data_IF_448011576598
#
_entry.id   IF_448011576598
#
_cell.length_a   1.000
_cell.length_b   1.000
_cell.length_c   1.000
_cell.angle_alpha   90.00
_cell.angle_beta   90.00
_cell.angle_gamma   90.00
#
_symmetry.space_group_name_H-M   'P 1'
#
loop_
_entity.id
_entity.type
_entity.pdbx_description
1 polymer ?
#
# COMPACT_ATOMS: atom_id res chain seq x y z
N UNK A 1 8.35 -32.69 -2.77
CA UNK A 1 7.23 -32.52 -1.40
C UNK A 1 6.55 -31.15 -1.29
N UNK A 2 5.79 -30.53 -2.07
CA UNK A 2 4.88 -29.50 -1.47
C UNK A 2 4.61 -30.49 -0.27
N UNK A 3 4.54 -29.55 0.89
CA UNK A 3 3.83 -29.67 2.09
C UNK A 3 2.76 -29.03 1.38
N UNK A 4 1.39 -29.65 2.17
CA UNK A 4 0.43 -29.60 2.41
C UNK A 4 -0.60 -28.30 3.21
N UNK A 5 0.93 -27.48 3.66
CA UNK A 5 0.82 -26.54 4.98
C UNK A 5 0.57 -24.82 3.84
N UNK A 6 -0.20 -24.02 4.45
CA UNK A 6 -0.37 -22.99 3.45
C UNK A 6 0.92 -22.04 3.86
N UNK A 7 1.93 -22.02 2.72
CA UNK A 7 2.90 -21.14 2.87
C UNK A 7 3.27 -19.70 2.40
N UNK A 8 3.46 -18.44 3.26
CA UNK A 8 3.86 -17.56 2.79
C UNK A 8 4.94 -17.17 2.54
N UNK A 9 5.16 -16.55 0.55
CA UNK A 9 6.08 -16.23 0.31
C UNK A 9 7.00 -14.57 0.77
N UNK A 10 7.93 -14.09 1.12
CA UNK A 10 8.07 -12.51 1.70
C UNK A 10 9.16 -12.36 0.80
N UNK A 11 8.72 -11.07 -0.36
CA UNK A 11 9.65 -10.79 -1.29
C UNK A 11 10.92 -9.53 -1.08
N UNK A 12 11.29 -9.71 -0.07
CA UNK A 12 12.67 -8.66 0.28
C UNK A 12 13.48 -8.54 -0.69
N UNK A 13 13.31 -7.89 -1.27
CA UNK A 13 14.57 -8.02 -3.02
C UNK A 13 13.99 -6.75 -3.32
N UNK A 14 14.86 -6.22 -4.27
CA UNK A 14 14.81 -5.56 -5.49
C UNK A 14 13.81 -5.68 -6.49
N UNK A 15 12.71 -4.46 -6.60
CA UNK A 15 11.44 -4.31 -7.50
C UNK A 15 11.62 -5.09 -8.80
N UNK A 16 13.02 -5.00 -9.46
CA UNK A 16 13.76 -5.45 -10.54
C UNK A 16 13.61 -6.58 -10.83
N UNK A 17 13.60 -7.68 -9.43
CA UNK A 17 13.77 -8.54 -9.28
C UNK A 17 12.36 -9.28 -9.25
N UNK A 18 11.24 -8.78 -8.93
CA UNK A 18 9.85 -9.13 -9.37
C UNK A 18 9.45 -10.05 -9.84
N UNK A 19 9.42 -9.81 -10.96
CA UNK A 19 8.94 -10.46 -12.46
C UNK A 19 9.83 -11.70 -12.35
N UNK A 20 10.70 -12.40 -12.54
CA UNK A 20 11.67 -13.18 -12.61
C UNK A 20 11.46 -14.05 -11.49
N UNK A 21 11.51 -13.73 -10.21
CA UNK A 21 11.12 -14.27 -9.01
C UNK A 21 9.82 -14.95 -8.87
N UNK A 22 8.65 -14.25 -9.41
CA UNK A 22 7.34 -14.84 -9.40
C UNK A 22 7.25 -16.04 -10.16
N UNK A 23 8.00 -15.59 -11.10
CA UNK A 23 7.56 -16.68 -12.39
C UNK A 23 8.34 -18.07 -11.75
N UNK A 24 9.60 -17.71 -11.91
CA UNK A 24 10.26 -19.17 -10.88
C UNK A 24 9.84 -19.68 -9.50
N UNK A 25 9.09 -18.92 -8.81
CA UNK A 25 7.80 -19.44 -8.23
C UNK A 25 7.00 -20.36 -8.53
N UNK A 26 5.98 -19.80 -9.60
CA UNK A 26 5.10 -20.38 -9.95
C UNK A 26 5.75 -21.81 -10.70
N UNK A 27 6.62 -21.82 -11.34
CA UNK A 27 7.26 -22.89 -12.41
C UNK A 27 7.70 -24.16 -10.93
N UNK A 28 8.08 -23.47 -10.03
CA UNK A 28 8.71 -24.11 -9.01
C UNK A 28 7.30 -25.10 -8.17
N UNK A 29 6.12 -24.96 -8.46
CA UNK A 29 5.07 -25.08 -7.86
C UNK A 29 4.56 -24.74 -6.97
N UNK A 30 5.28 -23.54 -5.70
CA UNK A 30 5.19 -23.10 -5.23
C UNK A 30 3.82 -22.24 -4.83
N UNK A 31 3.08 -21.86 -3.86
CA UNK A 31 2.12 -21.00 -3.36
C UNK A 31 2.34 -19.97 -3.95
N UNK A 32 1.35 -19.46 -4.25
CA UNK A 32 1.32 -17.39 -4.32
C UNK A 32 1.87 -16.73 -3.59
N UNK A 33 2.77 -15.90 -3.31
CA UNK A 33 4.14 -15.05 -2.33
C UNK A 33 3.28 -14.01 -1.94
N UNK A 34 3.10 -13.65 -0.55
CA UNK A 34 3.21 -12.45 -0.16
C UNK A 34 3.72 -11.47 -0.64
N UNK A 35 3.46 -10.66 -1.51
CA UNK A 35 4.93 -9.98 -2.27
C UNK A 35 4.96 -8.44 -1.56
N UNK A 36 6.09 -8.95 -0.49
CA UNK A 36 6.35 -7.70 0.22
C UNK A 36 8.10 -7.27 0.41
N UNK A 37 7.86 -5.86 -0.56
CA UNK A 37 9.55 -5.18 -0.42
C UNK A 37 9.27 -4.38 1.06
N UNK A 38 10.70 -4.59 1.27
CA UNK A 38 11.08 -3.60 2.45
C UNK A 38 11.02 -1.84 2.09
N UNK A 39 11.07 -1.82 0.66
CA UNK A 39 11.09 -0.56 -0.16
C UNK A 39 9.98 -0.39 -0.58
N UNK A 40 9.00 0.40 -0.37
CA UNK A 40 7.83 0.62 -0.71
C UNK A 40 7.91 1.01 -2.28
N UNK A 41 7.68 0.42 -2.90
CA UNK A 41 8.34 0.90 -4.69
C UNK A 41 7.73 -0.66 -5.82
N UNK A 42 6.52 -0.53 -5.95
CA UNK A 42 5.84 -1.68 -7.16
C UNK A 42 6.23 -1.27 -8.40
N UNK A 43 7.23 -1.62 -9.13
CA UNK A 43 8.35 -1.04 -10.17
C UNK A 43 8.15 0.50 -10.10
N UNK A 44 9.50 0.71 -11.00
CA UNK A 44 10.08 1.96 -11.12
C UNK A 44 9.48 3.10 -11.58
N UNK A 45 8.56 2.73 -12.26
CA UNK A 45 7.66 3.79 -13.06
C UNK A 45 6.01 2.83 -13.35
N UNK A 46 5.34 3.93 -14.01
CA UNK A 46 3.71 3.72 -14.40
C UNK A 46 3.74 2.28 -15.27
N UNK A 47 4.61 2.46 -16.10
CA UNK A 47 4.48 1.26 -17.21
C UNK A 47 5.17 -0.44 -16.72
N UNK A 48 6.28 -0.36 -15.56
CA UNK A 48 6.38 -1.26 -15.25
C UNK A 48 6.02 -1.65 -13.57
N UNK A 49 5.37 -0.82 -13.29
CA UNK A 49 3.76 -0.90 -12.32
C UNK A 49 2.89 -1.77 -12.68
N UNK A 50 2.39 -1.18 -14.21
CA UNK A 50 1.38 -2.36 -14.79
C UNK A 50 1.66 -3.90 -15.41
N UNK A 51 2.75 -3.76 -15.76
CA UNK A 51 3.32 -4.89 -16.14
C UNK A 51 3.46 -5.90 -14.97
N UNK A 52 3.86 -5.75 -13.73
CA UNK A 52 4.36 -6.57 -12.73
C UNK A 52 3.07 -6.87 -12.12
N UNK A 53 1.86 -5.82 -12.23
CA UNK A 53 0.99 -5.99 -11.95
C UNK A 53 0.27 -6.97 -12.32
N UNK A 54 -0.19 -6.47 -13.94
CA UNK A 54 -0.44 -7.67 -14.80
C UNK A 54 -0.12 -9.26 -14.77
N UNK A 55 1.09 -9.28 -14.72
CA UNK A 55 1.77 -10.62 -14.23
C UNK A 55 1.77 -11.19 -12.87
N UNK A 56 1.62 -10.72 -12.13
CA UNK A 56 1.31 -11.35 -10.41
C UNK A 56 -0.26 -11.22 -10.93
N UNK A 57 -1.50 -10.89 -11.54
CA UNK A 57 -3.22 -11.15 -11.54
C UNK A 57 -3.03 -12.32 -12.19
N UNK A 58 -2.08 -12.81 -13.57
CA UNK A 58 -2.35 -14.05 -14.21
C UNK A 58 -1.74 -15.44 -13.55
N UNK A 59 -0.72 -14.70 -12.57
CA UNK A 59 -0.33 -16.03 -11.76
C UNK A 59 -0.62 -16.63 -10.49
N UNK A 60 -1.43 -15.33 -9.78
CA UNK A 60 -1.92 -14.97 -8.31
C UNK A 60 -2.93 -14.76 -8.34
N UNK A 61 -4.15 -15.80 -7.23
CA UNK A 61 -5.06 -14.90 -7.27
C UNK A 61 -4.97 -13.50 -6.43
N UNK A 62 -5.73 -12.57 -6.55
CA UNK A 62 -5.26 -11.07 -6.22
C UNK A 62 -5.62 -11.38 -4.75
N UNK A 63 -6.44 -12.30 -3.87
CA UNK A 63 -6.31 -12.28 -2.47
C UNK A 63 -5.24 -13.24 -1.62
N UNK A 64 -3.94 -13.47 -2.45
CA UNK A 64 -2.92 -13.99 -2.58
C UNK A 64 -1.44 -13.18 -2.54
N UNK A 65 -1.79 -11.46 -3.07
CA UNK A 65 -1.24 -10.64 -3.66
C UNK A 65 -1.57 -9.57 -2.38
N UNK A 66 -0.07 -9.30 -1.40
CA UNK A 66 -0.29 -8.81 -0.13
C UNK A 66 0.61 -7.02 -0.50
N UNK A 67 0.45 -6.52 -0.98
CA UNK A 67 1.20 -5.73 -1.38
C UNK A 67 1.44 -4.61 0.21
N UNK A 68 2.72 -4.43 0.59
CA UNK A 68 3.03 -4.09 2.08
C UNK A 68 3.28 -2.68 2.45
N UNK A 69 2.77 -1.50 2.52
CA UNK A 69 2.80 -0.14 2.79
C UNK A 69 2.76 -0.41 4.33
N UNK A 70 4.17 -0.11 4.70
CA UNK A 70 4.38 0.07 6.32
C UNK A 70 3.63 1.33 7.15
N UNK A 71 3.02 2.34 6.67
CA UNK A 71 2.54 3.58 7.37
C UNK A 71 1.03 2.96 7.69
N UNK A 72 0.17 2.14 6.66
CA UNK A 72 -0.86 1.21 7.21
C UNK A 72 -0.86 0.46 8.39
N UNK A 73 0.03 -0.01 8.90
CA UNK A 73 0.73 -0.57 9.94
C UNK A 73 0.70 0.37 11.30
N UNK A 74 1.16 1.73 11.00
CA UNK A 74 1.14 2.35 11.95
C UNK A 74 -0.26 2.26 12.96
N UNK A 75 0.04 2.68 14.17
CA UNK A 75 -1.18 2.59 14.77
C UNK A 75 -2.39 3.91 14.97
N UNK A 76 -1.71 5.41 14.72
CA UNK A 76 -2.07 6.58 14.42
C UNK A 76 -2.74 6.46 13.17
N UNK A 77 -2.38 5.84 12.34
CA UNK A 77 -2.86 5.37 10.64
C UNK A 77 -4.27 4.69 10.65
N UNK A 78 -4.46 3.74 11.65
CA UNK A 78 -5.23 3.09 11.62
C UNK A 78 -6.63 3.73 12.57
N UNK A 79 -6.42 4.47 14.04
CA UNK A 79 -6.82 5.10 14.21
C UNK A 79 -7.76 6.49 13.73
N UNK A 80 -7.36 6.46 12.45
CA UNK A 80 -8.02 7.41 11.43
C UNK A 80 -9.20 6.94 11.34
N UNK A 81 -9.65 5.52 10.64
CA UNK A 81 -11.17 4.89 10.67
C UNK A 81 -11.84 4.55 11.79
N UNK A 82 -10.99 4.81 13.28
CA UNK A 82 -11.97 4.80 14.37
C UNK A 82 -12.34 6.11 14.41
N UNK A 83 -11.53 7.26 14.83
CA UNK A 83 -11.74 8.57 14.81
C UNK A 83 -12.97 8.99 13.77
N UNK A 84 -12.91 8.25 12.35
CA UNK A 84 -13.94 8.93 11.78
C UNK A 84 -15.38 7.72 11.83
N UNK A 85 -14.96 6.58 11.46
CA UNK A 85 -16.57 6.06 11.52
C UNK A 85 -16.89 5.70 12.32
N UNK A 86 -16.42 5.59 14.26
CA UNK A 86 -16.45 5.15 15.15
C UNK A 86 -17.16 6.35 16.39
N UNK A 87 -16.74 7.24 15.42
CA UNK A 87 -17.37 8.44 16.56
C UNK A 87 -18.63 9.68 15.66
N UNK A 88 -19.40 9.37 16.37
CA UNK A 88 -20.89 10.26 16.09
C UNK A 88 -20.89 11.68 16.40
N UNK A 89 -20.11 11.67 16.87
CA UNK A 89 -19.71 13.36 17.07
C UNK A 89 -18.53 14.18 15.75
N UNK A 90 -17.79 13.24 15.86
CA UNK A 90 -16.87 13.56 14.19
C UNK A 90 -17.45 13.26 12.63
N UNK A 91 -18.01 12.02 12.48
CA UNK A 91 -18.84 11.91 11.38
C UNK A 91 -19.72 12.90 10.82
N UNK A 92 -20.61 13.53 11.27
CA UNK A 92 -21.58 14.67 10.82
C UNK A 92 -20.42 15.72 9.98
N UNK A 93 -19.44 15.83 10.86
CA UNK A 93 -18.77 17.04 10.79
C UNK A 93 -17.08 17.04 9.67
N UNK A 94 -17.13 15.52 9.19
CA UNK A 94 -16.09 15.25 8.31
C UNK A 94 -16.47 15.28 7.44
N UNK A 95 -16.61 16.48 6.28
CA UNK A 95 -17.19 16.76 5.11
C UNK A 95 -16.60 18.10 4.95
N UNK A 96 -17.05 18.67 3.12
CA UNK A 96 -16.25 19.58 3.00
C UNK A 96 -17.16 20.76 3.39
N UNK A 97 -18.14 20.52 4.39
CA UNK A 97 -19.34 21.77 4.50
C UNK A 97 -17.99 22.17 6.07
N UNK A 98 -17.77 21.53 6.11
CA UNK A 98 -17.33 21.71 7.76
C UNK A 98 -15.80 21.73 7.89
N UNK A 99 -14.68 21.01 6.74
CA UNK A 99 -13.23 21.22 7.09
C UNK A 99 -13.12 21.70 5.37
N UNK A 100 -12.40 22.56 5.51
CA UNK A 100 -12.00 23.83 4.56
C UNK A 100 -10.41 23.29 4.01
N UNK A 101 -9.75 22.48 4.34
CA UNK A 101 -8.53 21.79 4.46
C UNK A 101 -7.91 21.23 4.69
N UNK A 102 -7.02 19.90 4.20
CA UNK A 102 -6.68 18.84 5.13
C UNK A 102 -5.55 18.92 4.80
N UNK A 103 -4.04 18.89 5.97
CA UNK A 103 -2.73 19.07 5.63
C UNK A 103 -2.03 17.79 6.04
N UNK A 104 -1.90 16.93 5.29
CA UNK A 104 -1.06 15.81 5.57
C UNK A 104 0.49 16.06 5.57
N UNK A 105 1.64 16.42 6.66
CA UNK A 105 2.84 16.69 7.11
C UNK A 105 3.32 15.29 7.23
N UNK A 106 4.57 14.90 6.34
CA UNK A 106 5.94 14.55 7.52
C UNK A 106 6.85 15.23 7.43
N UNK A 107 7.49 15.48 8.27
CA UNK A 107 8.34 15.78 8.51
C UNK A 107 9.62 14.73 9.06
N UNK A 108 10.60 14.69 8.60
CA UNK A 108 11.69 13.98 8.62
C UNK A 108 13.36 14.72 9.13
N UNK A 109 13.48 13.98 10.48
CA UNK A 109 14.56 15.09 11.31
C UNK A 109 15.94 14.87 10.83
N UNK A 110 16.41 13.43 10.61
CA UNK A 110 17.51 13.03 10.04
C UNK A 110 18.40 13.11 8.97
N UNK A 111 19.87 13.28 8.74
CA UNK A 111 20.28 13.83 7.51
C UNK A 111 20.40 12.23 6.89
N UNK A 112 19.95 11.66 6.06
CA UNK A 112 20.03 11.13 5.25
C UNK A 112 21.07 9.55 5.22
N UNK A 113 20.73 9.49 6.67
CA UNK A 113 21.88 8.57 7.36
C UNK A 113 22.49 7.19 6.21
N UNK A 114 23.07 7.30 5.52
CA UNK A 114 23.71 6.78 4.39
C UNK A 114 22.91 6.16 3.44
N UNK A 115 21.95 6.72 3.33
CA UNK A 115 21.11 6.68 2.42
C UNK A 115 21.16 7.47 1.08
N UNK A 116 21.99 8.60 1.35
CA UNK A 116 22.18 9.90 0.59
C UNK A 116 21.74 9.57 -1.01
N UNK A 117 22.99 8.38 -1.58
CA UNK A 117 23.34 8.06 -2.49
C UNK A 117 21.53 7.00 -3.49
N UNK A 118 20.71 6.56 -2.88
CA UNK A 118 19.37 6.51 -2.78
C UNK A 118 18.21 7.44 -2.79
N UNK A 119 18.57 8.50 -2.31
CA UNK A 119 17.85 9.65 -2.86
C UNK A 119 18.11 10.14 -3.48
N UNK A 120 19.63 10.35 -3.81
CA UNK A 120 19.47 11.07 -4.95
C UNK A 120 19.03 10.63 -6.05
N UNK A 121 18.57 9.31 -6.33
CA UNK A 121 18.35 8.70 -7.49
C UNK A 121 16.59 8.66 -7.73
N UNK A 122 16.46 9.28 -6.17
CA UNK A 122 14.67 8.30 -6.26
C UNK A 122 13.87 9.27 -5.57
N UNK A 123 14.08 10.57 -4.57
CA UNK A 123 13.83 11.50 -4.13
C UNK A 123 12.75 11.61 -3.15
N UNK A 124 12.03 12.70 -2.41
CA UNK A 124 11.06 12.43 -1.55
C UNK A 124 9.59 12.21 -2.70
N UNK A 125 9.72 12.32 -3.81
CA UNK A 125 8.39 11.79 -4.27
C UNK A 125 7.92 10.35 -4.56
N UNK A 126 8.89 9.83 -5.11
CA UNK A 126 8.65 8.29 -5.39
C UNK A 126 8.76 7.23 -3.63
N UNK A 127 9.76 8.26 -3.06
CA UNK A 127 9.82 7.03 -1.30
C UNK A 127 8.38 7.27 -0.44
N UNK A 128 8.17 9.13 -0.56
CA UNK A 128 6.95 9.37 0.48
C UNK A 128 5.78 9.39 -0.11
N UNK A 129 5.73 10.32 -1.74
CA UNK A 129 4.18 10.43 -2.06
C UNK A 129 3.78 9.46 -2.93
N UNK A 130 4.66 8.88 -3.60
CA UNK A 130 3.54 7.57 -3.99
C UNK A 130 2.81 6.68 -3.74
N UNK A 131 3.13 6.51 -2.87
CA UNK A 131 2.78 4.99 -2.01
C UNK A 131 1.39 5.66 -0.30
N UNK A 132 2.58 6.27 0.62
CA UNK A 132 2.46 6.50 1.57
C UNK A 132 1.50 7.62 2.10
N UNK A 133 1.77 9.04 1.50
CA UNK A 133 0.45 10.17 1.24
C UNK A 133 -0.46 9.66 0.77
N UNK A 134 -0.50 9.05 -0.53
CA UNK A 134 -1.79 8.92 -1.55
C UNK A 134 -2.71 7.81 -0.61
N UNK A 135 -2.32 7.14 0.57
CA UNK A 135 -3.00 6.06 1.28
C UNK A 135 -3.69 6.43 2.45
N UNK A 136 -2.95 7.51 3.54
CA UNK A 136 -3.30 8.20 4.20
C UNK A 136 -4.07 8.90 3.61
N UNK A 137 -4.45 9.74 2.78
CA UNK A 137 -5.47 11.00 2.17
C UNK A 137 -6.71 9.69 1.83
N UNK A 138 -6.41 8.83 0.89
CA UNK A 138 -7.85 7.88 0.94
C UNK A 138 -8.14 7.55 2.05
N UNK A 139 -7.46 7.27 3.22
CA UNK A 139 -8.36 6.76 4.62
C UNK A 139 -8.77 7.97 5.05
N UNK A 140 -8.46 9.35 4.62
CA UNK A 140 -8.55 10.56 5.43
C UNK A 140 -10.04 10.84 4.63
N UNK A 141 -10.04 10.47 3.53
CA UNK A 141 -11.06 10.98 2.63
C UNK A 141 -11.84 10.01 1.84
N UNK A 142 -11.92 8.98 2.33
CA UNK A 142 -12.92 7.71 1.49
C UNK A 142 -14.27 8.39 2.39
N UNK A 143 -14.90 7.27 1.70
CA UNK A 143 -16.85 7.76 1.96
C UNK A 143 -16.78 6.60 3.04
N UNK A 144 -17.74 6.30 3.82
CA UNK A 144 -17.80 5.56 4.96
C UNK A 144 -18.16 4.50 4.21
N UNK A 145 -17.43 3.08 4.40
CA UNK A 145 -17.53 1.74 4.17
C UNK A 145 -19.00 0.99 4.73
N UNK A 146 -19.52 0.36 3.99
CA UNK A 146 -20.77 -0.38 4.53
C UNK A 146 -20.27 -1.39 5.95
N UNK A 147 -18.94 -2.43 5.43
CA UNK A 147 -18.51 -2.72 6.73
C UNK A 147 -16.69 -2.18 6.70
N UNK A 148 -16.04 -2.65 7.79
CA UNK A 148 -14.57 -2.87 7.62
C UNK A 148 -13.53 -4.15 7.12
N UNK A 149 -14.80 -4.38 6.34
CA UNK A 149 -13.58 -5.95 5.44
C UNK A 149 -13.02 -5.27 4.57
N UNK A 150 -12.29 -5.99 3.83
CA UNK A 150 -11.28 -5.56 3.09
C UNK A 150 -11.74 -5.23 1.66
N UNK A 151 -12.47 -6.15 1.50
CA UNK A 151 -13.38 -5.66 -0.03
C UNK A 151 -14.17 -4.16 0.21
N UNK A 152 -15.04 -3.77 1.08
CA UNK A 152 -15.59 -2.74 1.74
C UNK A 152 -14.23 -1.29 1.23
N UNK A 153 -13.53 -1.58 2.58
CA UNK A 153 -12.07 -0.84 2.66
C UNK A 153 -11.47 -0.16 1.18
N UNK A 154 -11.47 -1.70 0.54
CA UNK A 154 -10.79 -1.26 -0.92
C UNK A 154 -11.81 -0.76 -2.03
N UNK A 155 -13.00 -1.07 -1.96
CA UNK A 155 -14.11 -0.21 -3.00
C UNK A 155 -13.58 0.97 -3.42
N UNK A 156 -13.67 1.11 -4.64
CA UNK A 156 -13.58 2.66 -5.19
C UNK A 156 -15.02 3.16 -4.54
N UNK A 157 -14.94 4.15 -3.56
CA UNK A 157 -15.87 5.16 -2.96
C UNK A 157 -16.07 5.71 -4.51
N UNK A 158 -17.79 6.21 -4.38
CA UNK A 158 -17.99 7.32 -5.52
C UNK A 158 -17.27 8.15 -4.87
N UNK A 159 -16.02 8.63 -4.90
CA UNK A 159 -15.22 10.26 -4.71
C UNK A 159 -16.53 11.49 -5.34
N UNK A 160 -16.99 12.06 -4.55
CA UNK A 160 -17.85 13.30 -5.17
C UNK A 160 -17.46 14.16 -4.19
N UNK A 161 -16.46 14.65 -4.84
CA UNK A 161 -16.35 16.14 -4.29
C UNK A 161 -17.85 16.88 -5.22
#
# INVERSE_FOLDING_TARGET
MAGEDPAAVYLALPSALFPATVMALHEAGLPPAAASSWRSRFGENLADTQELNQLLTELVPEGAVFRVDHFLAMTTVQNVLGSRLANRVLEPIWNSTHIAEIEIVRDETPALEGRASYYDHVGALKDMVQNHLPQLLCLVTMESPITLDERDLRAPGRWTC
#
